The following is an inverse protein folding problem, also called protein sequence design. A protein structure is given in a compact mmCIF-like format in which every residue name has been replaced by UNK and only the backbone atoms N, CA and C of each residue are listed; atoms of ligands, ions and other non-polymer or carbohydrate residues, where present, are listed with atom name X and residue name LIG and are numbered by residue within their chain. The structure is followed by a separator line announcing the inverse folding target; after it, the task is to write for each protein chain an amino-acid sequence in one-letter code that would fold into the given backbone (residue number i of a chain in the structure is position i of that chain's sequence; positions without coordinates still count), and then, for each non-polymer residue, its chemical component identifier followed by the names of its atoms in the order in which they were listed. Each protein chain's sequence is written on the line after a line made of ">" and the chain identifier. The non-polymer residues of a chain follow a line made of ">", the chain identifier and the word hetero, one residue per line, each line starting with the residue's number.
data_IF_172175148839
#
_entry.id   IF_172175148839
#
_cell.length_a   1.000
_cell.length_b   1.000
_cell.length_c   1.000
_cell.angle_alpha   90.00
_cell.angle_beta   90.00
_cell.angle_gamma   90.00
#
_symmetry.space_group_name_H-M   'P 1'
#
loop_
_entity.id
_entity.type
_entity.pdbx_description
1 polymer ?
#
# COMPACT_ATOMS: atom_id res chain seq x y z
N UNK A 1 2.77 -43.53 -18.22
CA UNK A 1 3.00 -44.38 -19.53
C UNK A 1 3.46 -46.25 -19.49
N UNK A 2 4.59 -45.78 -18.21
CA UNK A 2 5.06 -46.96 -18.20
C UNK A 2 4.25 -48.33 -17.37
N UNK A 3 3.81 -47.99 -16.31
CA UNK A 3 2.79 -48.49 -15.37
C UNK A 3 1.96 -49.23 -16.21
N UNK A 4 0.85 -48.42 -16.72
CA UNK A 4 -0.23 -48.66 -17.63
C UNK A 4 0.05 -49.58 -18.21
N UNK A 5 1.33 -50.08 -19.12
CA UNK A 5 1.60 -50.99 -19.98
C UNK A 5 1.84 -52.15 -19.16
N UNK A 6 2.15 -52.34 -17.90
CA UNK A 6 2.60 -53.09 -17.09
C UNK A 6 1.16 -53.63 -16.48
N UNK A 7 0.31 -53.10 -16.58
CA UNK A 7 -1.31 -53.25 -15.80
C UNK A 7 -1.78 -54.02 -17.06
N UNK A 8 -2.12 -53.78 -18.23
CA UNK A 8 -2.32 -54.09 -19.54
C UNK A 8 -1.75 -55.38 -19.69
N UNK A 9 -0.13 -55.53 -19.55
CA UNK A 9 0.24 -57.20 -19.72
C UNK A 9 0.17 -57.92 -18.98
N UNK A 10 -0.53 -57.58 -17.46
CA UNK A 10 -1.05 -58.85 -16.66
C UNK A 10 -2.75 -59.16 -17.08
N UNK A 11 -3.16 -58.23 -17.69
CA UNK A 11 -4.94 -58.92 -17.58
C UNK A 11 -5.03 -59.55 -19.13
N UNK A 12 -4.16 -58.94 -20.08
CA UNK A 12 -4.56 -59.78 -21.84
C UNK A 12 -3.67 -59.26 -22.46
N UNK A 13 -1.77 -60.22 -22.68
CA UNK A 13 -0.62 -59.98 -23.48
C UNK A 13 -1.56 -59.90 -25.16
N UNK A 14 -2.87 -59.81 -25.73
CA UNK A 14 -3.14 -59.89 -26.85
C UNK A 14 -3.41 -58.73 -27.26
N UNK A 15 -3.60 -57.57 -26.50
CA UNK A 15 -3.84 -56.31 -26.27
C UNK A 15 -2.77 -55.32 -26.60
N UNK A 16 -1.57 -55.99 -26.88
CA UNK A 16 -0.21 -54.98 -27.48
C UNK A 16 -0.32 -55.47 -29.04
N UNK A 17 -0.90 -56.15 -29.37
CA UNK A 17 -0.43 -56.33 -30.81
C UNK A 17 -1.07 -55.19 -31.75
N UNK A 18 -0.55 -54.22 -31.92
CA UNK A 18 -0.77 -53.60 -32.76
C UNK A 18 -0.91 -53.84 -34.27
N UNK A 19 -2.35 -53.78 -34.27
CA UNK A 19 -3.35 -54.35 -35.16
C UNK A 19 -3.06 -53.11 -36.39
N UNK A 20 -1.61 -52.78 -37.09
CA UNK A 20 -1.51 -52.65 -38.36
C UNK A 20 -1.73 -53.17 -39.24
N UNK A 21 -2.86 -52.85 -40.18
CA UNK A 21 -2.68 -53.54 -41.80
C UNK A 21 -2.72 -54.96 -41.87
N UNK A 22 -3.87 -55.47 -41.31
CA UNK A 22 -4.50 -56.47 -42.53
C UNK A 22 -5.60 -55.79 -43.47
N UNK A 23 -4.70 -55.14 -44.49
CA UNK A 23 -5.88 -54.81 -45.59
C UNK A 23 -5.59 -56.26 -46.21
N UNK A 24 -6.99 -56.82 -46.34
CA UNK A 24 -7.90 -56.82 -47.84
C UNK A 24 -7.31 -58.49 -48.12
N UNK A 25 -6.31 -59.77 -47.93
CA UNK A 25 -6.78 -60.63 -48.70
C UNK A 25 -7.60 -61.27 -48.38
N UNK A 26 -8.66 -61.70 -47.57
CA UNK A 26 -9.40 -63.10 -47.13
C UNK A 26 -10.56 -62.57 -47.60
N UNK A 27 -11.49 -61.18 -47.99
CA UNK A 27 -12.29 -60.91 -48.68
C UNK A 27 -12.06 -61.47 -50.50
N UNK A 28 -10.76 -61.87 -50.60
CA UNK A 28 -10.86 -62.27 -51.91
C UNK A 28 -10.70 -63.53 -51.79
N UNK A 29 -9.96 -64.19 -51.15
CA UNK A 29 -9.78 -65.63 -51.03
C UNK A 29 -11.47 -66.61 -50.45
N UNK A 30 -11.69 -65.69 -49.50
CA UNK A 30 -13.57 -66.07 -49.01
C UNK A 30 -14.23 -66.01 -50.68
N UNK A 31 -14.16 -64.83 -51.49
CA UNK A 31 -14.81 -64.90 -52.80
C UNK A 31 -14.61 -66.13 -53.88
N UNK A 32 -13.40 -66.25 -53.94
CA UNK A 32 -12.37 -67.06 -55.03
C UNK A 32 -13.11 -68.69 -54.25
N UNK A 33 -12.85 -68.60 -53.03
CA UNK A 33 -13.81 -70.16 -52.15
C UNK A 33 -15.71 -70.02 -52.58
N UNK A 34 -16.45 -69.17 -52.45
CA UNK A 34 -17.42 -68.99 -52.45
C UNK A 34 -17.65 -69.51 -53.74
N UNK A 35 -17.26 -69.13 -54.78
CA UNK A 35 -17.42 -69.54 -56.29
C UNK A 35 -17.11 -70.59 -56.52
N UNK A 36 -15.78 -71.48 -56.05
CA UNK A 36 -15.84 -72.99 -56.39
C UNK A 36 -16.29 -74.24 -55.49
N UNK A 37 -16.65 -73.28 -54.43
CA UNK A 37 -17.69 -74.35 -53.37
C UNK A 37 -19.35 -74.19 -54.55
N UNK A 38 -19.72 -73.28 -55.07
CA UNK A 38 -20.92 -73.06 -56.12
C UNK A 38 -20.81 -73.40 -57.33
N UNK A 39 -19.58 -74.04 -57.74
CA UNK A 39 -19.17 -74.85 -58.78
C UNK A 39 -19.50 -76.35 -58.27
N UNK A 40 -18.57 -76.92 -57.27
CA UNK A 40 -18.99 -77.49 -56.97
C UNK A 40 -19.49 -78.57 -56.24
N UNK A 41 -20.78 -77.87 -56.29
CA UNK A 41 -22.32 -77.80 -55.34
C UNK A 41 -23.06 -78.23 -56.76
N UNK A 42 -22.81 -77.82 -57.64
CA UNK A 42 -23.64 -77.76 -59.10
C UNK A 42 -23.27 -78.78 -59.59
N UNK A 43 -22.03 -79.30 -59.68
CA UNK A 43 -21.24 -80.53 -60.24
C UNK A 43 -21.62 -82.02 -59.21
N UNK A 44 -22.23 -81.58 -57.97
CA UNK A 44 -22.50 -82.77 -56.92
C UNK A 44 -24.17 -83.20 -57.29
N UNK A 45 -24.66 -82.10 -57.78
CA UNK A 45 -26.23 -82.03 -58.07
C UNK A 45 -26.58 -83.04 -59.31
N UNK A 46 -25.42 -83.05 -60.54
CA UNK A 46 -25.32 -83.41 -61.43
C UNK A 46 -25.07 -85.10 -61.08
N UNK A 47 -24.17 -85.39 -60.85
CA UNK A 47 -23.38 -86.52 -60.21
C UNK A 47 -24.53 -87.42 -59.15
N UNK A 48 -25.27 -86.52 -58.24
CA UNK A 48 -26.73 -87.08 -57.22
C UNK A 48 -27.58 -87.61 -57.85
N UNK A 49 -28.29 -86.88 -59.29
CA UNK A 49 -29.03 -87.21 -60.04
C UNK A 49 -28.69 -88.76 -60.74
N UNK A 50 -27.51 -88.51 -61.23
CA UNK A 50 -27.03 -89.46 -62.45
C UNK A 50 -27.57 -90.87 -60.92
N UNK A 51 -26.55 -90.64 -60.18
CA UNK A 51 -26.42 -91.87 -59.06
C UNK A 51 -27.69 -92.25 -58.59
N UNK A 52 -28.79 -91.36 -58.61
CA UNK A 52 -29.99 -91.70 -58.05
C UNK A 52 -30.94 -92.34 -58.65
N UNK A 53 -30.78 -92.23 -60.19
CA UNK A 53 -31.30 -92.88 -61.73
C UNK A 53 -30.53 -94.15 -61.74
N UNK A 54 -29.10 -94.47 -61.31
CA UNK A 54 -28.65 -95.52 -61.50
C UNK A 54 -28.91 -96.49 -60.01
N UNK A 55 -28.70 -96.31 -59.11
CA UNK A 55 -29.65 -96.59 -57.52
C UNK A 55 -30.67 -97.65 -57.91
N UNK A 56 -31.79 -96.59 -58.49
CA UNK A 56 -33.48 -97.00 -58.53
C UNK A 56 -33.26 -97.91 -59.52
N UNK A 57 -32.12 -97.82 -60.79
CA UNK A 57 -31.95 -99.08 -61.54
C UNK A 57 -31.88 -100.38 -61.14
N UNK A 58 -30.48 -100.10 -60.29
CA UNK A 58 -29.97 -101.23 -59.90
C UNK A 58 -31.05 -101.97 -58.79
N UNK A 59 -31.84 -101.04 -58.24
CA UNK A 59 -33.09 -101.68 -57.07
C UNK A 59 -33.60 -102.68 -57.54
N UNK A 60 -34.15 -101.65 -59.09
CA UNK A 60 -35.83 -101.97 -60.02
C UNK A 60 -35.24 -103.63 -60.44
N UNK A 61 -33.57 -104.32 -60.81
CA UNK A 61 -32.58 -104.82 -61.33
C UNK A 61 -32.73 -106.07 -60.03
N UNK A 62 -32.29 -105.74 -58.84
CA UNK A 62 -32.22 -106.72 -57.78
C UNK A 62 -33.79 -107.13 -57.35
N UNK A 63 -34.40 -106.79 -57.79
CA UNK A 63 -35.80 -107.71 -57.54
C UNK A 63 -36.29 -108.77 -58.73
N UNK A 64 -35.65 -108.45 -59.52
CA UNK A 64 -36.04 -109.56 -60.88
C UNK A 64 -35.07 -111.03 -61.01
N UNK A 65 -36.04 -111.71 -60.70
CA UNK A 65 -35.31 -113.39 -60.97
C UNK A 65 -34.40 -114.10 -62.12
N UNK A 66 -35.43 -113.22 -63.41
CA UNK A 66 -34.56 -114.07 -64.93
C UNK A 66 -35.07 -112.52 -65.43
N UNK A 67 -34.21 -112.80 -66.99
CA UNK A 67 -34.17 -111.53 -67.83
C UNK A 67 -35.83 -111.68 -68.70
N UNK A 68 -36.43 -112.10 -68.66
CA UNK A 68 -38.12 -112.86 -69.12
C UNK A 68 -38.85 -111.82 -68.37
N UNK A 69 -38.59 -111.55 -66.96
CA UNK A 69 -39.81 -110.41 -66.17
C UNK A 69 -39.61 -109.37 -66.38
N UNK A 70 -38.21 -108.86 -66.89
CA UNK A 70 -38.03 -107.53 -67.21
C UNK A 70 -38.72 -106.88 -68.51
N UNK A 71 -39.39 -107.64 -69.11
CA UNK A 71 -39.79 -107.33 -70.70
C UNK A 71 -41.16 -107.73 -70.37
N UNK A 72 -41.88 -108.26 -69.60
CA UNK A 72 -43.37 -108.37 -69.59
C UNK A 72 -43.98 -108.04 -68.16
N UNK A 73 -43.34 -106.70 -67.52
CA UNK A 73 -43.43 -106.06 -66.32
C UNK A 73 -43.81 -104.62 -66.33
N UNK A 74 -45.01 -104.00 -65.96
CA UNK A 74 -45.31 -102.99 -66.10
C UNK A 74 -43.83 -101.75 -65.11
N UNK A 75 -43.73 -101.08 -65.71
CA UNK A 75 -42.81 -99.97 -64.87
C UNK A 75 -43.33 -99.39 -63.46
N UNK A 76 -42.64 -99.78 -61.73
CA UNK A 76 -43.50 -98.93 -61.08
C UNK A 76 -43.22 -97.34 -60.57
N UNK A 77 -44.37 -96.35 -60.71
CA UNK A 77 -44.04 -95.48 -60.69
C UNK A 77 -43.52 -94.69 -59.70
N UNK A 78 -42.71 -94.93 -59.09
CA UNK A 78 -41.04 -94.44 -58.35
C UNK A 78 -40.22 -95.23 -57.52
N UNK A 79 -39.39 -94.87 -57.60
CA UNK A 79 -38.33 -95.74 -57.29
C UNK A 79 -38.13 -95.15 -55.48
N UNK A 80 -37.98 -95.83 -54.35
CA UNK A 80 -38.26 -95.37 -53.30
C UNK A 80 -37.97 -93.88 -52.85
N UNK A 81 -38.39 -93.07 -52.22
CA UNK A 81 -37.97 -91.48 -52.11
C UNK A 81 -37.23 -91.53 -50.59
N UNK A 82 -36.69 -92.26 -50.22
CA UNK A 82 -36.14 -92.24 -48.53
C UNK A 82 -34.44 -91.61 -49.11
N UNK A 83 -33.59 -91.48 -50.06
CA UNK A 83 -32.38 -90.81 -50.07
C UNK A 83 -32.60 -89.39 -50.25
N UNK A 84 -34.06 -89.06 -51.17
CA UNK A 84 -34.55 -87.85 -51.44
C UNK A 84 -35.00 -87.22 -50.02
N UNK A 85 -35.81 -87.82 -48.56
CA UNK A 85 -35.68 -87.59 -47.55
C UNK A 85 -34.68 -87.26 -46.63
N UNK A 86 -33.89 -88.25 -46.66
CA UNK A 86 -32.69 -87.70 -45.99
C UNK A 86 -31.90 -86.70 -46.52
N UNK A 87 -31.25 -86.37 -47.56
CA UNK A 87 -31.04 -85.25 -48.35
C UNK A 87 -31.86 -84.01 -47.93
N UNK A 88 -33.41 -84.21 -48.12
CA UNK A 88 -34.07 -82.76 -47.80
C UNK A 88 -34.02 -82.64 -46.11
N UNK A 89 -33.92 -83.51 -44.95
CA UNK A 89 -33.65 -83.18 -43.47
C UNK A 89 -31.91 -82.80 -43.09
N UNK A 90 -30.79 -83.05 -44.16
CA UNK A 90 -29.65 -82.67 -43.87
C UNK A 90 -29.42 -81.06 -44.37
N UNK A 91 -30.32 -80.91 -45.33
CA UNK A 91 -30.12 -79.88 -45.86
C UNK A 91 -31.60 -78.82 -45.04
N UNK A 92 -32.31 -79.28 -44.11
CA UNK A 92 -32.96 -78.60 -42.94
C UNK A 92 -32.29 -78.50 -42.03
N UNK A 93 -31.20 -79.09 -41.40
CA UNK A 93 -30.01 -79.53 -40.16
C UNK A 93 -29.22 -78.26 -40.46
N UNK A 94 -28.63 -78.20 -41.93
CA UNK A 94 -27.37 -77.61 -42.27
C UNK A 94 -28.05 -76.55 -42.28
N UNK A 95 -29.32 -75.74 -42.72
CA UNK A 95 -29.70 -74.56 -43.00
C UNK A 95 -29.98 -74.03 -41.46
N UNK A 96 -30.62 -74.79 -40.28
CA UNK A 96 -30.87 -74.31 -39.00
C UNK A 96 -29.20 -74.20 -38.36
N UNK A 97 -28.21 -75.13 -38.74
CA UNK A 97 -26.89 -74.55 -38.04
C UNK A 97 -26.18 -73.46 -38.51
N UNK A 98 -26.68 -73.26 -39.82
CA UNK A 98 -26.11 -71.88 -40.27
C UNK A 98 -26.82 -70.82 -39.50
N UNK A 99 -28.08 -70.53 -39.78
CA UNK A 99 -28.76 -69.76 -38.87
C UNK A 99 -28.38 -69.60 -37.25
N UNK A 100 -28.09 -70.61 -36.36
CA UNK A 100 -27.66 -70.92 -35.46
C UNK A 100 -26.14 -69.96 -34.76
N UNK A 101 -25.19 -70.33 -36.44
CA UNK A 101 -23.97 -69.93 -36.17
C UNK A 101 -23.97 -68.37 -36.24
N UNK A 102 -24.75 -67.72 -37.71
CA UNK A 102 -25.00 -66.48 -37.66
C UNK A 102 -25.40 -65.54 -36.43
N UNK A 103 -26.69 -66.20 -35.95
CA UNK A 103 -26.69 -65.66 -34.79
C UNK A 103 -25.68 -65.78 -33.49
N UNK A 104 -25.02 -67.02 -33.00
CA UNK A 104 -23.56 -66.44 -32.15
C UNK A 104 -23.04 -65.68 -32.74
N UNK A 105 -22.23 -65.87 -34.31
CA UNK A 105 -21.43 -64.37 -34.79
C UNK A 105 -22.12 -63.18 -34.17
N UNK A 106 -23.10 -62.84 -34.57
CA UNK A 106 -23.94 -61.34 -34.19
C UNK A 106 -24.06 -61.21 -32.77
N UNK A 107 -24.00 -62.12 -31.97
CA UNK A 107 -23.73 -61.62 -30.37
C UNK A 107 -22.26 -61.43 -30.58
N UNK A 108 -21.43 -62.21 -30.58
CA UNK A 108 -20.26 -62.10 -30.43
C UNK A 108 -19.55 -60.96 -30.80
N UNK A 109 -20.21 -60.35 -31.98
CA UNK A 109 -19.92 -59.14 -32.97
C UNK A 109 -20.55 -57.56 -31.86
N UNK A 110 -21.66 -58.31 -31.37
CA UNK A 110 -22.07 -57.54 -30.00
C UNK A 110 -21.36 -57.43 -29.22
N UNK A 111 -21.07 -58.15 -28.00
CA UNK A 111 -20.15 -58.29 -27.33
C UNK A 111 -18.67 -57.61 -27.17
N UNK A 112 -17.94 -57.66 -28.62
CA UNK A 112 -16.58 -57.13 -29.01
C UNK A 112 -17.31 -55.72 -29.10
N UNK A 113 -18.00 -55.32 -29.84
CA UNK A 113 -18.36 -53.87 -29.78
C UNK A 113 -18.53 -53.12 -28.15
N UNK A 114 -19.38 -53.89 -27.55
CA UNK A 114 -19.48 -53.61 -25.76
C UNK A 114 -17.72 -53.32 -25.35
N UNK A 115 -16.93 -54.21 -25.10
CA UNK A 115 -16.10 -54.31 -24.93
C UNK A 115 -15.37 -53.23 -25.27
N UNK A 116 -15.00 -53.05 -26.74
CA UNK A 116 -14.32 -51.84 -27.17
C UNK A 116 -15.17 -50.63 -26.66
N UNK A 117 -16.16 -50.52 -26.25
CA UNK A 117 -16.56 -49.17 -26.02
C UNK A 117 -16.03 -48.92 -24.57
N UNK A 118 -16.08 -50.11 -23.43
CA UNK A 118 -16.04 -50.21 -22.18
C UNK A 118 -14.20 -49.70 -21.99
N UNK A 119 -13.35 -50.64 -23.25
CA UNK A 119 -11.93 -49.54 -23.51
C UNK A 119 -12.17 -48.62 -23.46
N UNK A 120 -12.86 -48.02 -24.61
CA UNK A 120 -12.11 -46.25 -24.59
C UNK A 120 -12.89 -45.75 -23.22
N UNK A 121 -13.91 -46.31 -22.76
CA UNK A 121 -14.24 -45.38 -21.34
C UNK A 121 -13.61 -45.30 -20.27
N UNK A 122 -12.68 -46.81 -20.21
CA UNK A 122 -11.98 -46.78 -19.18
C UNK A 122 -10.75 -45.79 -19.67
N UNK A 123 -10.50 -45.87 -20.92
CA UNK A 123 -9.12 -45.03 -21.19
C UNK A 123 -9.43 -43.42 -21.15
N UNK A 124 -10.53 -43.04 -21.29
CA UNK A 124 -10.87 -41.88 -20.79
C UNK A 124 -10.87 -41.53 -19.40
N UNK A 125 -11.23 -41.84 -18.66
CA UNK A 125 -11.32 -42.28 -17.21
C UNK A 125 -9.59 -42.25 -16.79
N UNK A 126 -8.94 -42.87 -17.34
CA UNK A 126 -7.35 -42.71 -16.64
C UNK A 126 -6.69 -41.78 -17.03
N UNK A 127 -7.49 -41.29 -18.25
CA UNK A 127 -6.30 -39.95 -18.67
C UNK A 127 -7.21 -38.98 -17.57
N UNK A 128 -8.77 -39.03 -17.34
CA UNK A 128 -9.07 -37.76 -16.20
C UNK A 128 -8.09 -37.95 -14.74
N UNK A 129 -8.24 -38.91 -14.39
CA UNK A 129 -7.49 -38.83 -12.97
C UNK A 129 -6.04 -38.47 -13.13
N UNK A 130 -5.31 -39.02 -14.44
CA UNK A 130 -3.90 -38.65 -14.37
C UNK A 130 -3.49 -36.81 -14.52
N UNK A 131 -4.67 -36.53 -15.72
CA UNK A 131 -4.55 -34.98 -14.90
C UNK A 131 -5.29 -34.45 -13.97
N UNK A 132 -5.73 -35.16 -13.16
CA UNK A 132 -6.80 -34.74 -11.78
C UNK A 132 -5.34 -34.94 -10.76
N UNK A 133 -4.58 -35.77 -11.24
CA UNK A 133 -3.21 -36.07 -9.84
C UNK A 133 -2.06 -34.95 -10.57
N UNK A 134 -1.98 -34.39 -11.63
CA UNK A 134 -1.39 -33.55 -11.83
C UNK A 134 -1.80 -32.39 -11.40
N UNK A 135 -2.58 -31.90 -11.44
CA UNK A 135 -3.25 -30.60 -10.86
C UNK A 135 -3.11 -30.80 -9.08
N UNK A 136 -3.41 -32.06 -8.56
CA UNK A 136 -3.38 -31.89 -7.24
C UNK A 136 -1.59 -31.55 -6.70
N UNK A 137 -0.66 -32.30 -7.04
CA UNK A 137 0.89 -32.00 -7.48
C UNK A 137 0.89 -30.51 -7.73
N UNK A 138 0.77 -30.08 -9.01
CA UNK A 138 0.86 -28.57 -8.61
C UNK A 138 -0.03 -27.51 -7.83
N UNK A 139 -0.96 -27.80 -7.03
CA UNK A 139 -1.88 -27.05 -5.98
C UNK A 139 -0.64 -27.33 -4.58
N UNK A 140 -0.28 -28.48 -4.41
CA UNK A 140 0.64 -28.42 -3.09
C UNK A 140 2.08 -27.73 -3.03
N UNK A 141 2.30 -27.80 -4.77
CA UNK A 141 3.24 -27.24 -4.58
C UNK A 141 3.11 -25.94 -4.60
N UNK A 142 2.14 -24.99 -5.38
CA UNK A 142 1.73 -23.34 -4.63
C UNK A 142 1.26 -23.24 -3.41
N UNK A 143 0.98 -24.10 -2.78
CA UNK A 143 0.67 -24.07 -1.64
C UNK A 143 1.77 -24.01 -0.26
N UNK A 144 2.57 -24.89 -1.07
CA UNK A 144 4.37 -24.73 -0.29
C UNK A 144 5.29 -23.60 -0.53
N UNK A 145 4.79 -22.82 -1.47
CA UNK A 145 4.95 -21.49 -2.23
C UNK A 145 4.42 -20.33 -1.32
N UNK A 146 3.40 -20.55 -1.26
CA UNK A 146 2.35 -19.65 -0.51
C UNK A 146 2.57 -19.43 1.08
N UNK A 147 3.04 -20.69 1.69
CA UNK A 147 3.44 -21.22 3.04
C UNK A 147 4.95 -20.81 3.71
N UNK A 148 5.86 -20.58 2.33
CA UNK A 148 7.12 -20.64 2.79
C UNK A 148 7.48 -18.57 2.78
N UNK A 149 6.36 -18.09 1.84
CA UNK A 149 5.91 -16.73 1.68
C UNK A 149 5.14 -16.16 2.74
N UNK A 150 4.49 -16.35 3.38
CA UNK A 150 3.91 -16.23 4.54
C UNK A 150 5.07 -16.09 5.83
N UNK A 151 5.39 -17.60 6.23
CA UNK A 151 6.95 -17.42 7.30
C UNK A 151 7.76 -16.29 6.98
N UNK A 152 8.22 -15.88 5.38
CA UNK A 152 9.02 -14.69 5.21
C UNK A 152 8.23 -13.42 6.14
N UNK A 153 6.94 -13.34 5.42
CA UNK A 153 6.42 -12.19 5.70
C UNK A 153 6.32 -12.11 7.18
N UNK A 154 6.08 -13.05 8.27
CA UNK A 154 6.47 -12.97 9.62
C UNK A 154 7.43 -13.00 10.07
N UNK A 155 8.58 -13.52 9.47
CA UNK A 155 9.93 -12.38 10.23
C UNK A 155 10.15 -11.33 9.97
N UNK A 156 9.74 -10.71 8.70
CA UNK A 156 9.90 -9.62 7.97
C UNK A 156 9.03 -8.56 9.26
N UNK A 157 7.68 -8.80 9.58
CA UNK A 157 7.04 -8.39 10.78
C UNK A 157 7.59 -8.42 11.92
N UNK A 158 7.79 -9.23 12.46
CA UNK A 158 8.94 -9.56 13.89
C UNK A 158 10.17 -8.45 14.09
N UNK A 159 11.12 -8.52 12.54
CA UNK A 159 11.92 -7.52 12.90
C UNK A 159 11.64 -6.17 12.57
N UNK A 160 10.60 -5.75 11.55
CA UNK A 160 9.82 -3.92 12.00
C UNK A 160 9.42 -4.04 13.13
N UNK A 161 8.81 -4.65 13.65
CA UNK A 161 7.96 -4.26 15.04
C UNK A 161 9.53 -4.51 16.32
N UNK A 162 10.55 -4.89 15.91
CA UNK A 162 11.02 -4.49 17.10
C UNK A 162 12.26 -3.48 16.45
N UNK A 163 12.38 -2.97 15.61
CA UNK A 163 12.84 -1.43 14.75
C UNK A 163 11.73 -0.29 15.27
N UNK A 164 10.22 -0.58 15.46
CA UNK A 164 9.62 0.00 15.83
C UNK A 164 9.91 0.80 17.41
N UNK A 165 9.55 -0.64 17.93
CA UNK A 165 9.84 -0.66 19.51
C UNK A 165 11.06 0.20 19.88
N UNK A 166 12.42 -0.27 18.98
CA UNK A 166 13.70 0.68 19.64
C UNK A 166 13.63 2.04 19.13
N UNK A 167 12.90 2.65 18.31
CA UNK A 167 12.89 3.76 17.70
C UNK A 167 11.42 4.68 18.88
N UNK A 168 10.53 4.06 19.22
CA UNK A 168 10.13 4.48 19.92
C UNK A 168 10.69 4.84 21.63
N UNK A 169 11.80 3.80 21.92
CA UNK A 169 12.33 3.86 23.05
C UNK A 169 13.62 4.86 23.44
N UNK A 170 14.38 5.18 21.83
CA UNK A 170 15.25 6.18 21.49
C UNK A 170 14.09 7.90 21.62
N UNK A 171 13.14 7.70 21.23
CA UNK A 171 12.30 8.62 21.32
C UNK A 171 11.82 9.61 22.87
N UNK A 172 11.57 8.14 23.74
CA UNK A 172 11.24 8.64 25.29
C UNK A 172 12.48 9.30 25.65
N UNK A 173 13.62 8.50 25.21
CA UNK A 173 14.85 8.98 26.22
C UNK A 173 15.59 10.59 25.75
N UNK A 174 14.57 10.83 24.30
CA UNK A 174 14.77 12.27 23.76
C UNK A 174 14.32 13.35 24.29
N UNK A 175 12.57 12.63 24.52
CA UNK A 175 11.53 13.53 25.07
C UNK A 175 12.46 13.84 26.66
N UNK A 176 12.47 12.79 27.30
CA UNK A 176 13.23 13.16 28.74
C UNK A 176 14.24 13.89 29.00
N UNK A 177 14.70 13.96 27.90
CA UNK A 177 16.27 14.79 28.11
C UNK A 177 15.44 16.39 27.63
N UNK A 178 15.13 16.44 26.86
CA UNK A 178 14.49 17.70 26.88
C UNK A 178 13.72 18.22 27.91
N UNK A 179 12.71 17.33 28.70
CA UNK A 179 11.99 17.89 29.67
C UNK A 179 13.05 18.37 30.81
N UNK A 180 14.01 17.69 31.04
CA UNK A 180 14.79 18.10 32.01
C UNK A 180 15.54 19.02 31.93
N UNK A 181 16.07 19.49 30.47
CA UNK A 181 16.34 20.65 29.74
C UNK A 181 15.82 21.90 29.88
N UNK A 182 14.53 21.66 29.67
CA UNK A 182 13.34 22.51 30.02
C UNK A 182 13.53 23.08 31.44
N UNK A 183 13.11 21.67 32.26
CA UNK A 183 13.35 22.35 33.63
C UNK A 183 14.48 23.10 34.14
N UNK A 184 15.61 22.98 33.31
CA UNK A 184 16.78 23.74 33.39
C UNK A 184 16.48 25.27 33.29
N UNK A 185 16.16 25.39 31.87
CA UNK A 185 15.91 26.42 31.85
C UNK A 185 15.18 27.15 32.34
N UNK A 186 13.76 26.69 32.63
CA UNK A 186 13.07 27.64 33.60
C UNK A 186 13.70 27.79 35.19
N UNK A 187 14.37 26.79 35.19
CA UNK A 187 15.04 27.70 36.90
C UNK A 187 16.21 28.68 36.67
N UNK A 188 16.68 28.93 35.17
CA UNK A 188 17.16 29.69 35.19
C UNK A 188 16.64 31.07 34.76
N UNK A 189 15.76 30.78 33.81
CA UNK A 189 14.86 32.29 33.32
C UNK A 189 14.31 32.33 35.03
N UNK A 190 14.00 31.71 35.49
CA UNK A 190 13.17 32.19 37.48
C UNK A 190 13.91 33.06 37.77
N UNK A 191 15.66 32.82 37.97
CA UNK A 191 17.11 33.75 38.79
C UNK A 191 17.19 34.50 37.61
N UNK A 192 17.19 34.08 36.30
CA UNK A 192 17.87 35.71 35.19
C UNK A 192 16.80 36.35 34.96
N UNK A 193 17.29 37.73 34.73
CA UNK A 193 16.80 38.98 34.46
C UNK A 193 16.97 39.20 32.73
N UNK A 194 16.57 37.68 32.28
CA UNK A 194 16.95 38.02 30.81
C UNK A 194 16.19 36.84 30.04
N UNK A 195 15.06 36.76 29.41
CA UNK A 195 14.30 35.73 28.51
C UNK A 195 14.60 35.59 27.19
N UNK A 196 15.66 34.64 26.84
CA UNK A 196 15.97 34.22 25.55
C UNK A 196 14.35 34.33 24.33
N UNK A 197 14.22 35.05 23.68
CA UNK A 197 13.23 34.74 22.71
C UNK A 197 13.54 34.48 21.26
N UNK A 198 14.61 34.38 20.89
CA UNK A 198 14.88 34.04 19.90
C UNK A 198 16.29 33.46 19.58
N UNK A 199 16.86 32.67 19.06
CA UNK A 199 17.97 32.53 18.50
C UNK A 199 18.25 32.03 17.28
N UNK A 200 19.45 32.08 16.38
CA UNK A 200 19.67 31.67 15.21
C UNK A 200 20.71 32.04 14.98
N UNK A 201 21.33 31.65 13.66
CA UNK A 201 22.53 31.24 13.36
C UNK A 201 23.25 33.04 13.16
N UNK A 202 22.82 34.10 13.25
CA UNK A 202 23.69 35.46 13.06
C UNK A 202 22.61 36.25 14.20
N UNK A 203 21.78 36.37 14.53
CA UNK A 203 20.69 36.86 15.67
C UNK A 203 20.32 36.17 16.99
N UNK A 204 20.74 36.86 17.69
CA UNK A 204 19.95 36.53 19.07
C UNK A 204 19.01 38.10 19.71
N UNK A 205 17.54 37.56 19.88
CA UNK A 205 16.77 37.98 20.56
C UNK A 205 16.26 38.09 21.88
N UNK A 206 16.87 38.71 23.01
CA UNK A 206 16.56 38.71 24.61
C UNK A 206 15.54 39.73 24.87
N UNK A 207 15.16 39.47 25.91
CA UNK A 207 14.22 40.42 26.99
C UNK A 207 15.32 40.69 28.13
N UNK A 208 15.07 41.77 28.38
CA UNK A 208 15.58 42.06 29.68
C UNK A 208 14.31 42.38 30.74
N UNK A 209 14.27 41.90 31.59
CA UNK A 209 13.37 42.33 33.07
C UNK A 209 14.41 42.23 33.96
N UNK A 210 14.55 43.67 34.68
CA UNK A 210 15.28 43.94 35.83
C UNK A 210 14.41 43.82 37.00
N UNK A 211 14.84 42.92 37.69
CA UNK A 211 13.90 43.55 39.28
C UNK A 211 14.47 43.99 40.04
N UNK A 212 13.54 44.92 39.88
CA UNK A 212 13.76 46.32 41.03
C UNK A 212 13.38 45.88 42.42
N UNK A 213 14.49 46.07 43.30
CA UNK A 213 14.38 45.61 44.97
C UNK A 213 13.05 46.81 45.76
N UNK A 214 12.67 47.51 44.75
CA UNK A 214 11.78 48.49 45.47
C UNK A 214 10.59 48.43 45.72
N UNK A 215 9.65 48.68 46.52
CA UNK A 215 8.11 48.24 47.29
C UNK A 215 7.36 49.53 46.49
N UNK A 216 7.38 49.51 45.47
CA UNK A 216 6.77 50.49 44.95
C UNK A 216 5.48 50.14 43.88
N UNK A 217 4.57 49.64 44.23
CA UNK A 217 2.84 49.88 43.85
C UNK A 217 2.91 49.84 42.10
N UNK A 218 2.25 48.61 41.15
CA UNK A 218 1.54 48.19 40.25
C UNK A 218 2.25 48.30 38.91
N UNK A 219 2.67 49.37 38.46
CA UNK A 219 3.61 49.23 37.55
C UNK A 219 4.77 49.21 36.57
N UNK A 220 4.55 47.61 36.70
CA UNK A 220 5.97 46.73 36.25
C UNK A 220 6.45 47.36 34.57
N UNK A 221 7.86 48.36 34.51
CA UNK A 221 8.60 48.82 33.42
C UNK A 221 7.89 47.64 32.48
N UNK A 222 8.21 48.35 31.07
CA UNK A 222 7.94 47.37 29.68
C UNK A 222 9.01 46.69 29.93
N UNK A 223 9.29 45.22 29.06
CA UNK A 223 10.83 45.02 29.65
C UNK A 223 11.50 45.32 27.91
N UNK A 224 12.70 45.46 28.16
CA UNK A 224 13.59 46.07 27.22
C UNK A 224 13.75 44.48 26.27
N UNK A 225 13.49 44.87 25.13
CA UNK A 225 13.81 43.80 23.76
C UNK A 225 15.14 44.17 23.27
N UNK A 226 15.81 43.36 23.17
CA UNK A 226 17.25 43.81 22.56
C UNK A 226 17.27 42.71 21.71
N UNK A 227 18.17 43.23 19.82
CA UNK A 227 18.21 42.51 18.37
C UNK A 227 19.73 42.82 18.91
N UNK A 228 20.41 41.32 18.75
CA UNK A 228 21.70 41.11 18.79
C UNK A 228 22.00 40.94 17.83
N UNK A 229 22.45 41.15 16.64
CA UNK A 229 23.29 40.63 15.15
C UNK A 229 24.39 40.54 15.52
N UNK A 230 24.94 39.39 14.31
CA UNK A 230 26.90 39.58 14.30
C UNK A 230 26.81 38.77 13.05
N UNK A 231 27.75 39.48 12.35
CA UNK A 231 28.44 38.98 11.01
C UNK A 231 29.68 38.30 11.33
N UNK A 232 30.07 37.38 10.02
CA UNK A 232 31.47 36.92 10.33
C UNK A 232 32.86 37.31 10.24
N UNK A 233 32.40 38.66 10.34
CA UNK A 233 34.24 39.52 10.99
C UNK A 233 33.90 39.59 12.54
N UNK A 234 33.75 38.49 13.03
CA UNK A 234 33.23 38.64 14.38
C UNK A 234 32.96 40.06 15.26
N UNK A 235 31.99 40.70 14.38
CA UNK A 235 31.26 41.91 15.31
C UNK A 235 29.94 42.04 15.56
N UNK A 236 29.53 42.56 16.81
CA UNK A 236 28.17 42.17 16.92
C UNK A 236 27.63 43.69 16.37
N UNK A 237 26.50 43.98 16.06
CA UNK A 237 25.09 45.28 16.76
C UNK A 237 24.03 44.84 17.76
N UNK A 238 24.56 45.35 18.22
CA UNK A 238 22.77 45.37 19.52
C UNK A 238 22.14 46.48 19.41
N UNK A 239 20.84 46.40 19.11
CA UNK A 239 20.19 47.30 19.07
C UNK A 239 18.93 46.90 19.90
N UNK A 240 18.18 48.00 20.43
CA UNK A 240 17.09 47.98 21.28
C UNK A 240 15.67 48.19 20.77
N UNK A 241 14.49 47.24 20.27
CA UNK A 241 13.69 47.36 19.72
C UNK A 241 13.00 48.52 20.15
N UNK A 242 12.27 49.26 19.50
CA UNK A 242 11.13 50.17 19.82
C UNK A 242 9.81 50.16 20.73
N UNK A 243 9.74 50.55 21.32
CA UNK A 243 8.55 50.80 22.42
C UNK A 243 8.78 50.94 24.06
N UNK A 244 10.29 50.62 24.43
CA UNK A 244 11.35 50.93 25.59
C UNK A 244 11.85 52.40 25.34
N UNK A 245 10.37 53.62 25.03
CA UNK A 245 11.29 54.98 25.62
C UNK A 245 12.58 54.96 25.45
N UNK A 246 13.34 55.01 24.02
CA UNK A 246 14.26 55.97 22.98
C UNK A 246 15.57 55.58 24.32
N UNK A 247 15.94 54.47 25.26
CA UNK A 247 17.03 54.23 26.23
C UNK A 247 18.17 54.39 25.74
N UNK A 248 18.66 53.89 24.57
CA UNK A 248 20.36 54.18 23.87
C UNK A 248 19.98 54.49 22.65
N UNK A 249 21.25 55.42 22.35
CA UNK A 249 21.89 55.71 20.76
C UNK A 249 21.25 54.29 19.77
N UNK A 250 20.55 54.50 18.75
CA UNK A 250 19.97 53.14 18.47
C UNK A 250 21.16 51.81 18.32
N UNK A 251 21.84 52.03 18.48
CA UNK A 251 22.81 50.70 18.43
C UNK A 251 24.36 51.01 18.39
N UNK A 252 24.48 49.99 19.67
CA UNK A 252 25.44 49.50 19.86
C UNK A 252 26.16 48.54 18.89
N UNK A 253 27.65 48.66 18.72
CA UNK A 253 28.92 48.02 17.79
C UNK A 253 30.33 47.62 18.66
N UNK A 254 30.28 46.32 18.06
CA UNK A 254 31.68 45.95 19.10
C UNK A 254 32.04 44.27 18.52
N UNK A 255 33.37 43.88 19.00
CA UNK A 255 33.43 42.74 19.23
C UNK A 255 32.63 41.67 19.57
N UNK A 256 32.63 40.81 19.57
CA UNK A 256 31.54 39.57 20.17
C UNK A 256 32.18 38.99 21.43
N UNK A 257 33.76 39.35 21.89
CA UNK A 257 33.80 38.88 23.23
C UNK A 257 33.44 40.02 23.86
N UNK A 258 33.00 41.28 23.17
CA UNK A 258 32.30 42.56 24.21
C UNK A 258 31.19 42.31 24.37
N UNK A 259 30.38 41.47 23.92
CA UNK A 259 28.80 41.81 23.67
C UNK A 259 28.69 41.54 24.87
N UNK A 260 29.16 41.17 25.91
CA UNK A 260 28.50 40.83 27.42
C UNK A 260 28.74 41.77 28.11
N UNK A 261 30.12 42.71 28.43
CA UNK A 261 29.74 44.10 28.47
C UNK A 261 28.78 45.19 27.76
N UNK A 262 28.73 45.35 26.58
CA UNK A 262 27.67 45.95 26.30
C UNK A 262 26.20 45.95 26.53
N UNK A 263 26.37 44.56 26.81
CA UNK A 263 24.20 44.03 27.67
C UNK A 263 24.94 44.17 28.64
N UNK A 264 25.16 44.23 29.80
CA UNK A 264 24.92 44.73 31.27
C UNK A 264 25.30 46.16 30.98
N UNK A 265 26.13 46.95 29.95
CA UNK A 265 26.36 48.27 30.29
C UNK A 265 24.87 48.87 30.00
N UNK A 266 23.97 47.97 29.05
CA UNK A 266 22.60 48.23 28.58
C UNK A 266 21.66 48.19 29.66
N UNK A 267 22.12 47.02 30.05
CA UNK A 267 21.47 46.73 31.40
C UNK A 267 21.60 48.17 32.41
N UNK A 268 22.30 48.11 33.22
CA UNK A 268 22.62 49.07 34.27
C UNK A 268 22.34 50.68 33.97
N UNK A 269 22.27 51.50 32.40
CA UNK A 269 21.37 51.97 32.15
C UNK A 269 20.03 52.33 32.28
N UNK A 270 19.54 51.29 32.02
CA UNK A 270 18.46 50.87 32.16
C UNK A 270 17.79 50.92 33.66
N UNK A 271 18.18 50.44 34.55
CA UNK A 271 17.86 50.77 36.22
C UNK A 271 18.60 51.50 36.20
N UNK A 272 19.07 52.70 35.90
CA UNK A 272 19.45 53.72 36.79
C UNK A 272 18.26 54.57 35.77
N UNK A 273 18.15 54.59 34.93
CA UNK A 273 16.75 55.75 34.01
C UNK A 273 15.58 55.29 34.75
N UNK A 274 15.07 54.05 35.36
CA UNK A 274 13.91 53.36 35.58
C UNK A 274 12.75 54.00 35.98
N UNK A 275 13.31 54.74 37.37
CA UNK A 275 12.11 55.99 37.73
C UNK A 275 11.37 56.58 36.89
N UNK A 276 12.25 57.58 35.50
CA UNK A 276 12.19 58.46 34.47
C UNK A 276 11.43 57.91 33.61
N UNK A 277 11.68 56.68 33.14
CA UNK A 277 10.81 55.86 32.61
C UNK A 277 9.69 55.38 32.56
N UNK A 278 9.68 55.03 33.98
CA UNK A 278 8.24 54.76 34.39
C UNK A 278 7.28 55.44 34.57
N UNK A 279 7.20 56.90 34.96
CA UNK A 279 6.95 58.10 34.53
C UNK A 279 6.14 58.48 33.42
N UNK A 280 7.55 58.90 32.29
CA UNK A 280 6.97 58.61 31.01
C UNK A 280 6.26 57.36 30.66
N UNK A 281 6.57 56.44 31.08
CA UNK A 281 5.24 55.21 30.38
C UNK A 281 4.03 55.40 31.22
N UNK A 282 4.07 55.57 32.36
CA UNK A 282 2.66 56.04 32.54
C UNK A 282 1.87 57.21 31.96
N UNK A 283 2.67 58.39 31.64
CA UNK A 283 1.96 59.54 31.43
C UNK A 283 1.63 59.29 29.51
N UNK A 284 2.63 58.28 29.49
CA UNK A 284 1.90 58.35 27.47
C UNK A 284 0.35 57.77 27.55
N UNK A 285 -0.32 57.41 28.41
CA UNK A 285 -1.75 56.82 28.79
C UNK A 285 -2.41 57.77 28.89
N UNK A 286 -2.09 58.90 29.11
CA UNK A 286 -2.88 60.01 29.67
C UNK A 286 -2.47 61.54 28.76
N UNK A 287 -1.41 61.33 28.42
CA UNK A 287 -1.06 62.64 27.20
C UNK A 287 -0.36 62.28 25.95
N UNK A 288 -0.59 63.07 24.81
CA UNK A 288 0.38 63.01 23.71
C UNK A 288 1.80 63.53 23.75
N UNK A 289 2.68 62.38 24.30
CA UNK A 289 4.09 62.93 24.34
C UNK A 289 4.90 61.95 23.49
N UNK A 290 6.50 62.99 23.65
CA UNK A 290 6.77 62.40 22.49
C UNK A 290 8.59 61.88 24.01
N UNK A 291 9.22 61.19 24.09
CA UNK A 291 10.70 61.32 24.53
C UNK A 291 11.79 61.42 23.81
N UNK A 292 12.76 62.12 23.61
CA UNK A 292 13.49 62.39 22.96
C UNK A 292 15.37 61.89 24.13
N UNK A 293 15.40 60.97 24.24
CA UNK A 293 16.55 60.37 24.88
C UNK A 293 17.56 61.37 24.67
N UNK A 294 18.94 61.51 23.79
CA UNK A 294 19.72 61.98 23.03
C UNK A 294 19.74 63.64 23.41
N UNK A 295 18.24 64.13 23.26
CA UNK A 295 18.01 65.19 23.85
C UNK A 295 17.85 65.88 25.54
N UNK A 296 17.63 64.20 25.73
CA UNK A 296 16.71 64.69 27.34
C UNK A 296 15.64 65.63 26.99
N UNK A 297 14.83 65.58 26.45
CA UNK A 297 13.14 66.19 26.22
C UNK A 297 12.29 65.61 26.05
N UNK A 298 11.30 65.93 26.93
CA UNK A 298 9.97 65.70 26.95
C UNK A 298 9.51 66.62 25.94
N UNK A 299 8.30 65.68 24.69
CA UNK A 299 7.66 66.80 23.81
C UNK A 299 6.43 66.38 23.91
N UNK A 300 5.17 67.35 24.87
CA UNK A 300 4.01 67.46 24.85
C UNK A 300 3.21 68.00 23.85
N UNK A 301 2.04 67.48 23.51
CA UNK A 301 1.44 67.90 22.27
C UNK A 301 0.13 68.25 23.12
N UNK A 302 -0.32 69.26 23.21
CA UNK A 302 -1.30 69.54 24.22
C UNK A 302 -2.89 69.96 23.27
N UNK A 303 -2.68 70.36 21.82
CA UNK A 303 -3.32 70.74 21.03
C UNK A 303 -2.45 70.64 19.46
N UNK A 304 -3.33 70.34 18.14
CA UNK A 304 -3.04 70.46 17.15
C UNK A 304 -1.58 71.16 16.74
N UNK A 305 -1.95 72.75 17.80
CA UNK A 305 -0.80 73.67 17.34
C UNK A 305 -0.16 74.38 18.52
N UNK A 306 -0.51 73.57 19.43
CA UNK A 306 0.61 73.95 21.19
C UNK A 306 1.73 72.38 21.01
N UNK A 307 2.78 72.79 21.61
CA UNK A 307 3.81 71.79 21.59
C UNK A 307 4.66 72.65 22.90
N UNK A 308 5.01 72.01 24.00
CA UNK A 308 5.46 71.91 25.03
C UNK A 308 6.46 71.44 24.93
N UNK A 309 7.77 71.67 24.90
CA UNK A 309 9.23 71.35 25.50
C UNK A 309 9.76 70.88 27.04
N UNK A 310 9.86 70.20 27.76
CA UNK A 310 10.00 69.75 28.88
C UNK A 310 11.41 69.06 28.62
N UNK A 311 12.58 70.05 29.45
CA UNK A 311 14.01 69.41 29.69
C UNK A 311 14.48 68.71 30.92
N UNK A 312 14.78 67.14 30.96
CA UNK A 312 14.99 66.72 32.21
C UNK A 312 16.17 66.64 32.79
N UNK A 313 17.35 67.25 33.76
CA UNK A 313 18.36 67.18 33.84
C UNK A 313 19.07 65.85 34.11
N UNK A 314 20.44 65.84 34.57
CA UNK A 314 20.75 64.49 34.99
C UNK A 314 20.67 64.04 36.28
N UNK A 315 20.38 63.08 36.45
CA UNK A 315 19.83 62.15 37.89
C UNK A 315 18.07 62.55 38.43
N UNK A 316 17.21 63.09 37.46
CA UNK A 316 16.23 63.02 37.89
C UNK A 316 15.34 61.53 37.72
N UNK A 317 14.60 61.50 38.89
CA UNK A 317 13.76 62.14 39.38
C UNK A 317 14.59 62.74 41.03
N UNK A 318 15.40 61.85 41.47
CA UNK A 318 16.12 61.66 42.48
C UNK A 318 17.80 62.95 42.45
N UNK A 319 18.10 63.53 41.62
CA UNK A 319 18.82 64.53 41.54
C UNK A 319 18.77 65.73 40.90
N UNK A 320 18.24 65.30 39.42
CA UNK A 320 17.70 66.36 38.43
C UNK A 320 16.49 66.69 38.66
N UNK A 321 16.02 67.49 37.92
CA UNK A 321 14.74 68.49 37.62
C UNK A 321 14.42 68.49 36.20
N UNK A 322 12.76 68.80 36.20
CA UNK A 322 12.19 68.68 34.78
C UNK A 322 12.07 70.33 34.77
N UNK A 323 12.24 70.41 34.05
CA UNK A 323 11.87 72.23 33.62
C UNK A 323 11.25 72.61 31.96
N UNK A 324 10.28 73.57 32.10
CA UNK A 324 10.13 74.40 31.04
C UNK A 324 10.88 74.53 29.86
N UNK A 325 11.66 74.17 28.86
CA UNK A 325 12.32 74.51 27.94
C UNK A 325 11.49 75.71 26.81
N UNK A 326 10.79 75.30 26.22
CA UNK A 326 9.80 76.21 25.70
C UNK A 326 8.34 75.87 25.19
N UNK A 327 7.72 76.73 25.17
CA UNK A 327 6.22 76.69 24.57
C UNK A 327 6.22 77.37 23.19
N UNK A 328 5.54 76.17 22.13
CA UNK A 328 5.24 76.92 20.76
C UNK A 328 3.86 76.76 20.29
N UNK A 329 3.18 77.55 19.83
CA UNK A 329 2.04 77.53 19.20
C UNK A 329 2.21 78.52 17.65
N UNK A 330 1.88 77.35 16.99
CA UNK A 330 2.04 77.39 15.26
C UNK A 330 3.28 77.28 14.55
N UNK A 331 4.35 77.08 16.10
CA UNK A 331 5.55 76.29 15.37
C UNK A 331 6.19 78.09 15.79
N UNK A 332 5.68 79.33 16.47
CA UNK A 332 6.02 80.13 17.21
C UNK A 332 6.53 79.91 18.55
N UNK A 333 7.71 80.81 19.06
CA UNK A 333 7.58 80.44 20.38
C UNK A 333 6.44 81.32 20.99
N UNK A 334 5.78 80.97 22.21
CA UNK A 334 5.02 81.73 23.12
C UNK A 334 6.01 82.27 24.41
N UNK A 335 5.28 83.47 24.76
CA UNK A 335 5.60 84.17 26.08
C UNK A 335 5.78 83.39 27.16
N UNK A 336 6.70 82.51 27.78
CA UNK A 336 6.03 82.00 28.95
C UNK A 336 6.53 82.39 30.30
N UNK A 337 6.93 83.67 30.58
CA UNK A 337 6.98 84.51 31.79
C UNK A 337 6.04 84.56 32.65
N UNK A 338 5.08 84.38 32.30
CA UNK A 338 3.92 84.17 33.42
C UNK A 338 3.37 83.34 33.91
N UNK A 339 4.03 81.90 33.29
CA UNK A 339 4.03 80.34 34.15
C UNK A 339 4.98 80.01 35.28
N UNK A 340 4.43 80.45 36.26
CA UNK A 340 5.05 80.25 37.46
C UNK A 340 4.09 78.73 38.35
N UNK A 341 5.05 78.16 38.29
CA UNK A 341 4.47 76.86 39.13
C UNK A 341 4.90 77.50 40.37
N UNK A 342 3.71 76.86 41.46
CA UNK A 342 3.93 77.12 42.87
C UNK A 342 4.51 76.12 43.26
N UNK A 343 5.12 75.19 42.94
CA UNK A 343 6.30 74.81 43.33
C UNK A 343 7.67 74.58 42.55
N UNK A 344 8.60 74.49 43.42
CA UNK A 344 10.11 74.92 42.56
C UNK A 344 10.63 73.50 41.79
N UNK A 345 10.03 72.28 42.48
CA UNK A 345 10.36 71.18 41.78
C UNK A 345 9.26 70.45 41.60
N UNK A 346 8.84 70.69 40.35
CA UNK A 346 8.33 69.64 40.02
C UNK A 346 8.43 68.37 39.18
N UNK A 347 7.55 67.27 39.51
CA UNK A 347 7.81 66.03 38.49
C UNK A 347 7.20 66.16 36.92
N UNK A 348 7.75 65.47 35.78
CA UNK A 348 7.20 65.53 34.57
C UNK A 348 5.84 65.14 34.83
N UNK A 349 5.27 64.82 35.24
CA UNK A 349 3.72 64.38 35.72
C UNK A 349 3.50 65.74 36.34
N UNK A 350 3.72 66.27 37.23
CA UNK A 350 3.18 67.40 37.62
C UNK A 350 3.02 68.16 36.83
N UNK A 351 4.19 68.22 35.75
CA UNK A 351 4.40 69.63 35.07
C UNK A 351 3.20 69.45 34.09
N UNK A 352 2.66 68.32 33.62
CA UNK A 352 2.11 67.88 32.60
C UNK A 352 0.65 68.10 32.76
N UNK A 353 0.90 68.29 34.39
CA UNK A 353 -1.00 68.32 34.84
C UNK A 353 -1.20 69.87 34.40
N UNK A 354 -0.04 70.57 35.22
CA UNK A 354 -0.34 71.97 35.24
C UNK A 354 -0.12 72.85 33.89
N UNK A 355 0.55 71.90 32.51
CA UNK A 355 0.27 72.80 31.38
C UNK A 355 -1.24 72.39 30.76
N UNK A 356 -1.49 71.10 30.77
CA UNK A 356 -2.97 70.72 30.89
C UNK A 356 -4.25 71.72 31.19
N UNK A 357 -3.71 72.40 32.69
CA UNK A 357 -5.06 72.89 33.54
C UNK A 357 -4.64 74.49 33.07
N UNK A 358 -3.36 75.00 32.42
CA UNK A 358 -3.33 76.38 32.55
C UNK A 358 -4.45 77.05 31.31
N UNK A 359 -4.89 78.39 31.63
CA UNK A 359 -5.27 78.89 30.85
C UNK A 359 -4.54 80.05 29.74
N UNK A 360 -3.10 80.19 30.14
CA UNK A 360 -2.36 81.23 29.96
C UNK A 360 -1.78 80.23 28.39
N UNK A 361 -1.73 79.06 27.94
CA UNK A 361 -1.71 78.80 26.87
C UNK A 361 -2.11 77.46 26.42
#
# INVERSE_FOLDING_TARGET
>A
MAEVRAVLQHCDPALLDDCGDLEQPAWAEAARMDLYLTDSRRVQKVLWRQLFVLDSMVSLLEGFESVQQLMTTPCPPQPGGGARGRWKALKAETRSGVEETEALLRTLQERIQQILERRHTLTQLVQHLHNKKKQTEQLMESLQKAQNALQSCDHQLVQLKAQAESALGRLTNWQQLRDELQVYISDVQSVMQINLLSFNQSELCVELRPRLSCNMSSNEPEPLRLLVTWSHDDRFKLQVNEGTAGLVDDCMSGRRSELKAALLDVMRCYEGQFELLSEIQGLRASFAIDWRHAQRVLVYLKSALLVCYLEVEEGYPSSGRARLLSVRRDGQPVDTSGLEPHKTHLSLTEWLVFLCSSPLI
#
